data_IF_892718564250
#
_entry.id   IF_892718564250
#
_cell.length_a   1.000
_cell.length_b   1.000
_cell.length_c   1.000
_cell.angle_alpha   90.00
_cell.angle_beta   90.00
_cell.angle_gamma   90.00
#
_symmetry.space_group_name_H-M   'P 1'
#
loop_
_entity.id
_entity.type
_entity.pdbx_description
1 polymer ?
#
# COMPACT_ATOMS: atom_id res chain seq x y z
N UNK A 1 1.51 -8.79 11.04
CA UNK A 1 0.60 -7.51 10.18
C UNK A 1 -0.71 -7.10 10.87
N UNK A 2 -0.96 -6.91 11.93
CA UNK A 2 -1.59 -5.94 12.82
C UNK A 2 -1.64 -4.69 12.97
N UNK A 3 -0.50 -3.76 12.60
CA UNK A 3 0.03 -3.15 12.68
C UNK A 3 -0.39 -1.64 11.69
N UNK A 4 -0.20 -2.53 10.24
CA UNK A 4 -0.16 -1.15 9.35
C UNK A 4 -1.87 -1.67 8.83
N UNK A 5 -2.57 -2.17 9.41
CA UNK A 5 -3.98 -2.12 9.14
C UNK A 5 -4.41 -1.06 10.23
N UNK A 6 -4.06 -1.51 11.20
CA UNK A 6 -4.61 -0.33 12.48
C UNK A 6 -3.69 1.17 12.01
N UNK A 7 -2.91 1.23 11.56
CA UNK A 7 -2.20 2.60 11.23
C UNK A 7 -3.13 3.37 9.73
N UNK A 8 -3.54 2.44 8.84
CA UNK A 8 -3.94 3.09 7.54
C UNK A 8 -5.57 3.39 8.43
N UNK A 9 -6.39 2.42 8.68
CA UNK A 9 -7.42 2.80 9.10
C UNK A 9 -7.42 3.48 10.82
N UNK A 10 -6.80 4.15 11.14
CA UNK A 10 -6.42 5.35 12.17
C UNK A 10 -6.64 6.37 11.42
N UNK A 11 -7.05 6.65 10.03
CA UNK A 11 -6.98 7.94 9.00
C UNK A 11 -8.77 7.95 9.18
N UNK A 12 -9.66 8.76 9.12
CA UNK A 12 -11.21 8.05 8.82
C UNK A 12 -11.01 8.24 7.07
N UNK A 13 -9.77 9.40 6.68
CA UNK A 13 -10.19 9.56 5.25
C UNK A 13 -10.15 8.05 4.49
N UNK A 14 -9.35 6.89 5.68
CA UNK A 14 -8.80 5.95 4.18
C UNK A 14 -9.66 4.62 4.96
N UNK A 15 -10.07 3.45 4.12
CA UNK A 15 -10.38 2.30 4.46
C UNK A 15 -9.72 1.38 3.88
N UNK A 16 -8.52 0.93 4.67
CA UNK A 16 -7.97 -0.55 4.61
C UNK A 16 -7.88 -2.09 4.86
N UNK A 17 -8.08 -2.62 4.21
CA UNK A 17 -8.62 -4.48 4.05
C UNK A 17 -7.62 -4.99 3.57
N UNK A 18 -6.93 -6.27 4.93
CA UNK A 18 -5.73 -7.14 3.92
C UNK A 18 -6.18 -8.34 3.79
N UNK A 19 -5.67 -8.83 2.84
CA UNK A 19 -5.62 -10.38 2.61
C UNK A 19 -4.46 -11.24 3.08
N UNK A 20 -4.47 -12.30 3.42
CA UNK A 20 -3.29 -13.38 3.52
C UNK A 20 -3.34 -14.34 2.20
N UNK A 21 -4.24 -14.88 1.69
CA UNK A 21 -4.29 -15.21 0.75
C UNK A 21 -4.81 -14.11 -0.77
N UNK A 22 -4.49 -14.83 -1.97
CA UNK A 22 -4.67 -14.36 -2.81
C UNK A 22 -6.90 -14.34 -3.55
N UNK A 23 -6.70 -15.47 -3.08
CA UNK A 23 -8.33 -15.79 -2.73
C UNK A 23 -9.60 -14.60 -2.07
N UNK A 24 -8.83 -14.16 -0.31
CA UNK A 24 -9.35 -13.15 0.20
C UNK A 24 -9.37 -11.83 -1.04
N UNK A 25 -7.65 -12.12 -1.13
CA UNK A 25 -7.82 -10.43 -1.87
C UNK A 25 -8.37 -10.20 -3.28
N UNK A 26 -8.84 -11.33 -4.06
CA UNK A 26 -9.38 -10.67 -5.35
C UNK A 26 -10.98 -11.04 -4.73
N UNK A 27 -11.48 -11.56 -3.81
CA UNK A 27 -12.83 -11.31 -3.18
C UNK A 27 -13.24 -9.76 -2.73
N UNK A 28 -11.94 -9.36 -1.25
CA UNK A 28 -12.34 -8.22 -1.00
C UNK A 28 -12.04 -7.33 -2.01
N UNK A 29 -11.35 -6.89 -3.43
CA UNK A 29 -11.36 -6.29 -4.44
C UNK A 29 -12.54 -6.31 -5.30
N UNK A 30 -13.44 -7.27 -5.43
CA UNK A 30 -15.02 -7.60 -6.06
C UNK A 30 -16.04 -6.61 -4.98
N UNK A 31 -15.53 -6.96 -3.48
CA UNK A 31 -16.95 -6.17 -3.03
C UNK A 31 -16.60 -4.75 -2.60
N UNK A 32 -15.47 -4.29 -2.71
CA UNK A 32 -14.88 -2.80 -2.46
C UNK A 32 -14.29 -2.21 -3.61
N UNK A 33 -14.45 -0.38 -4.02
CA UNK A 33 -13.77 -0.08 -5.12
C UNK A 33 -12.24 0.53 -3.99
N UNK A 34 -11.19 0.11 -5.12
CA UNK A 34 -9.91 0.14 -4.37
C UNK A 34 -8.79 0.93 -5.45
N UNK A 35 -8.61 1.99 -4.89
CA UNK A 35 -7.71 3.30 -5.60
C UNK A 35 -6.29 2.45 -5.70
N UNK A 36 -5.92 1.86 -4.41
CA UNK A 36 -4.66 1.50 -4.12
C UNK A 36 -4.42 0.18 -3.88
N UNK A 37 -3.56 -1.06 -4.56
CA UNK A 37 -3.19 -2.13 -3.89
C UNK A 37 -1.71 -2.29 -3.56
N UNK A 38 -1.73 -2.88 -1.75
CA UNK A 38 0.08 -3.00 -1.64
C UNK A 38 0.14 -4.58 -1.67
N UNK A 39 1.35 -5.16 -2.42
CA UNK A 39 1.42 -6.24 -2.51
C UNK A 39 2.39 -6.14 -1.39
N UNK A 40 2.32 -7.20 -0.42
CA UNK A 40 3.76 -7.08 0.15
C UNK A 40 4.48 -8.24 0.09
N UNK A 41 6.02 -8.28 0.48
CA UNK A 41 7.43 -8.45 0.03
C UNK A 41 6.90 -10.14 -0.11
N UNK A 42 6.47 -10.51 0.93
CA UNK A 42 6.49 -12.35 0.72
C UNK A 42 5.31 -12.64 -0.46
N UNK A 43 5.09 -11.54 -0.79
CA UNK A 43 3.79 -12.24 -2.12
C UNK A 43 5.01 -12.77 -3.21
N UNK A 44 4.45 -14.34 -3.45
CA UNK A 44 5.19 -15.36 -4.69
C UNK A 44 4.80 -14.35 -5.88
N UNK A 45 5.55 -14.50 -7.08
CA UNK A 45 5.85 -14.02 -8.03
C UNK A 45 4.85 -14.15 -8.97
N UNK A 46 4.03 -15.58 -8.62
CA UNK A 46 2.84 -15.57 -9.82
C UNK A 46 1.58 -15.49 -9.02
N UNK A 47 1.40 -15.34 -7.62
CA UNK A 47 0.75 -14.92 -7.36
C UNK A 47 0.25 -13.19 -7.56
N UNK A 48 1.63 -12.69 -7.57
CA UNK A 48 1.99 -10.84 -7.94
C UNK A 48 1.06 -11.16 -9.48
N UNK A 49 1.44 -11.63 -10.30
CA UNK A 49 1.27 -11.41 -11.59
C UNK A 49 -0.67 -12.05 -12.03
N UNK A 50 -0.77 -13.06 -11.25
CA UNK A 50 -2.32 -13.21 -11.01
C UNK A 50 -3.27 -12.06 -10.54
N UNK A 51 -2.73 -11.59 -9.27
CA UNK A 51 -3.54 -10.63 -8.58
C UNK A 51 -3.39 -9.29 -9.53
N UNK A 52 -2.35 -9.18 -10.40
CA UNK A 52 -2.12 -7.74 -10.97
C UNK A 52 -3.07 -8.17 -12.30
N UNK A 53 -2.71 -8.97 -13.16
CA UNK A 53 -4.14 -8.90 -14.39
C UNK A 53 -5.33 -9.47 -13.47
N UNK A 54 -6.07 -9.74 -12.29
CA UNK A 54 -7.12 -9.28 -11.78
C UNK A 54 -7.62 -8.28 -11.77
N UNK A 55 -6.78 -7.61 -11.02
CA UNK A 55 -6.92 -6.10 -10.23
C UNK A 55 -7.27 -5.11 -11.56
N UNK A 56 -6.37 -5.03 -12.31
CA UNK A 56 -5.98 -4.16 -13.35
C UNK A 56 -7.24 -4.59 -14.73
N UNK A 57 -7.93 -5.94 -14.74
CA UNK A 57 -9.04 -6.42 -15.78
C UNK A 57 -10.29 -5.23 -15.05
N UNK A 58 -10.37 -6.06 -13.82
CA UNK A 58 -11.63 -5.09 -12.99
C UNK A 58 -11.42 -3.26 -12.73
N UNK A 59 -10.45 -2.74 -12.93
CA UNK A 59 -10.05 -1.68 -12.40
C UNK A 59 -8.65 -1.47 -13.32
N UNK A 60 -8.64 -0.85 -14.26
CA UNK A 60 -7.42 -0.24 -15.26
C UNK A 60 -6.72 0.98 -14.69
N UNK A 61 -7.21 1.47 -13.25
CA UNK A 61 -7.01 2.94 -12.78
C UNK A 61 -6.53 2.61 -11.40
N UNK A 62 -6.22 1.75 -10.73
CA UNK A 62 -5.89 1.17 -9.65
C UNK A 62 -4.62 1.06 -9.96
N UNK A 63 -4.19 1.71 -9.00
CA UNK A 63 -2.20 1.62 -8.70
C UNK A 63 -1.93 0.16 -7.97
N UNK A 64 -1.01 -0.63 -8.50
CA UNK A 64 -0.54 -1.38 -7.62
C UNK A 64 1.01 -1.11 -7.42
N UNK A 65 1.03 -1.84 -5.98
CA UNK A 65 2.36 -1.22 -5.51
C UNK A 65 2.84 -2.50 -4.78
N UNK A 66 4.26 -2.63 -5.33
CA UNK A 66 4.64 -4.08 -4.63
C UNK A 66 6.07 -3.58 -4.01
N UNK A 67 6.04 -4.04 -2.55
CA UNK A 67 6.96 -3.67 -1.46
C UNK A 67 7.95 -4.78 -1.08
N UNK A 68 8.76 -4.34 -1.32
CA UNK A 68 10.03 -5.85 -1.34
C UNK A 68 10.37 -5.30 0.21
N UNK A 69 9.85 -4.72 1.08
CA UNK A 69 11.00 -4.56 2.36
C UNK A 69 10.14 -5.26 3.78
N UNK A 70 10.99 -5.84 4.18
CA UNK A 70 10.37 -6.09 5.65
C UNK A 70 10.07 -5.13 6.63
N UNK A 71 8.59 -5.72 6.77
CA UNK A 71 8.17 -4.92 7.97
C UNK A 71 7.64 -3.77 8.62
N UNK A 72 9.02 -2.53 8.07
CA UNK A 72 9.06 -1.07 8.82
C UNK A 72 8.97 0.11 7.89
N UNK A 73 9.26 -0.36 6.55
CA UNK A 73 9.80 0.61 5.48
C UNK A 73 8.06 0.79 4.90
N UNK A 74 7.41 0.13 4.63
CA UNK A 74 6.10 0.53 3.91
C UNK A 74 5.37 1.58 4.50
N UNK A 75 5.26 1.92 5.87
CA UNK A 75 4.97 3.19 6.16
C UNK A 75 5.30 4.56 6.07
N UNK A 76 6.65 4.78 6.12
CA UNK A 76 7.79 5.48 6.02
C UNK A 76 8.02 5.78 4.73
N UNK A 77 7.37 4.69 3.65
CA UNK A 77 7.14 5.11 2.02
C UNK A 77 6.07 5.55 1.84
N UNK A 78 4.95 5.27 2.42
CA UNK A 78 3.82 5.43 2.15
C UNK A 78 3.51 6.72 2.59
N UNK A 79 4.06 7.39 4.34
CA UNK A 79 3.67 8.96 4.70
C UNK A 79 4.86 9.64 3.61
N UNK A 80 5.82 9.30 3.13
CA UNK A 80 6.57 9.66 2.12
C UNK A 80 5.87 10.11 0.94
N UNK A 81 5.44 9.13 0.50
CA UNK A 81 4.66 9.44 -0.75
C UNK A 81 3.34 10.40 -1.27
N UNK A 82 2.68 10.53 0.15
CA UNK A 82 1.06 11.22 0.60
C UNK A 82 2.18 12.86 0.86
N UNK A 83 2.77 12.86 1.72
CA UNK A 83 3.80 14.19 1.74
C UNK A 83 4.12 14.88 0.57
N UNK A 84 4.67 13.78 -0.27
CA UNK A 84 4.99 13.83 -1.86
C UNK A 84 3.82 14.85 -2.58
N UNK A 85 2.72 14.17 -2.36
CA UNK A 85 1.72 14.88 -2.91
C UNK A 85 0.87 15.67 -2.87
N UNK A 86 1.63 16.46 -1.37
CA UNK A 86 1.07 17.41 -0.79
C UNK A 86 1.76 18.32 -0.47
N UNK A 87 2.00 19.14 -1.64
CA UNK A 87 3.21 20.34 -1.55
C UNK A 87 3.94 20.65 -0.11
N UNK A 88 5.06 20.55 -0.85
CA UNK A 88 6.37 21.50 -0.33
C UNK A 88 6.57 21.78 1.12
N UNK A 89 7.37 21.30 2.29
CA UNK A 89 8.16 22.28 2.53
C UNK A 89 9.50 20.80 3.17
N UNK A 90 10.31 20.93 2.39
CA UNK A 90 11.85 20.14 2.98
C UNK A 90 12.13 21.06 4.00
N UNK A 91 12.55 20.78 4.85
CA UNK A 91 13.31 21.26 5.89
C UNK A 91 14.25 20.49 6.39
N UNK A 92 15.44 19.87 5.48
CA UNK A 92 17.14 19.60 5.41
C UNK A 92 17.17 19.63 6.92
N UNK A 93 17.48 18.73 7.93
CA UNK A 93 18.59 18.90 8.69
C UNK A 93 19.57 17.62 8.96
N UNK A 94 19.82 16.95 8.08
CA UNK A 94 20.73 15.33 8.63
C UNK A 94 21.60 15.73 9.43
N UNK A 95 21.53 16.57 10.59
CA UNK A 95 23.22 16.58 11.59
C UNK A 95 23.59 17.66 11.42
N UNK A 96 23.08 19.25 11.04
CA UNK A 96 23.85 20.46 11.82
C UNK A 96 23.47 21.05 12.93
N UNK A 97 25.20 20.56 13.98
CA UNK A 97 24.72 21.23 15.31
C UNK A 97 25.43 22.78 14.84
N UNK A 98 24.62 23.97 15.90
CA UNK A 98 25.76 24.93 15.94
C UNK A 98 25.38 25.30 17.91
#
# INVERSE_FOLDING_TARGET
MQNVLRLLNSRPEWAAVGALTDEEAIEQFHHHDFGLVILGGGVEQESEKKLSKVFLHQNPRVIIFRHYGGGLLLLNEIDQMLQSQSGVKITDNPFGKS
#
